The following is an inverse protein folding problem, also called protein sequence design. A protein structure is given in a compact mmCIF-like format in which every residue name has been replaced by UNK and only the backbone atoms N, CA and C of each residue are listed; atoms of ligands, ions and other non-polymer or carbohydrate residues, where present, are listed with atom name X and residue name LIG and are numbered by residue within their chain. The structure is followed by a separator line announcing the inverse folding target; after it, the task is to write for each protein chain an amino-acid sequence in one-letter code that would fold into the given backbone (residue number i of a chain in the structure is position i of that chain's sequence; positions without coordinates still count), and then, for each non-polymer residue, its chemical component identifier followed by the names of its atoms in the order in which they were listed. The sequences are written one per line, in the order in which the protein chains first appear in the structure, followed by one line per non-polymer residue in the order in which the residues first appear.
data_IF_056731377500
#
_entry.id   IF_056731377500
#
_cell.length_a   1.000
_cell.length_b   1.000
_cell.length_c   1.000
_cell.angle_alpha   90.00
_cell.angle_beta   90.00
_cell.angle_gamma   90.00
#
_symmetry.space_group_name_H-M   'P 1'
#
loop_
_entity.id
_entity.type
_entity.pdbx_description
1 polymer ?
#
# COMPACT_ATOMS: atom_id res chain seq x y z
N UNK A 1 65.30 36.26 -7.63
CA UNK A 1 66.60 36.99 -6.96
C UNK A 1 67.04 36.64 -5.04
N UNK A 2 67.61 35.53 -4.97
CA UNK A 2 68.09 35.24 -3.81
C UNK A 2 67.35 34.85 -2.52
N UNK A 3 67.74 34.28 -1.90
CA UNK A 3 68.45 32.85 -1.09
C UNK A 3 67.51 31.70 -0.19
N UNK A 4 67.79 30.72 0.06
CA UNK A 4 68.24 29.79 0.60
C UNK A 4 69.28 30.07 1.65
N UNK A 5 68.92 28.76 2.18
CA UNK A 5 69.71 28.38 4.25
C UNK A 5 68.41 28.11 5.00
N UNK A 6 67.56 26.72 5.54
CA UNK A 6 69.02 25.52 5.38
C UNK A 6 69.04 25.03 7.00
N UNK A 7 68.32 24.20 7.50
CA UNK A 7 68.75 23.21 8.51
C UNK A 7 68.23 22.08 9.00
N UNK A 8 69.12 20.82 9.39
CA UNK A 8 68.83 19.66 9.77
C UNK A 8 68.35 19.54 10.65
N UNK A 9 67.91 18.49 11.44
CA UNK A 9 67.34 17.31 11.32
C UNK A 9 66.32 16.52 11.95
N UNK A 10 66.32 15.14 12.31
CA UNK A 10 65.54 14.16 12.99
C UNK A 10 64.37 13.82 12.63
N UNK A 11 64.14 12.32 11.73
CA UNK A 11 63.38 11.61 11.45
C UNK A 11 63.81 10.77 13.21
N UNK A 12 62.35 9.67 13.55
CA UNK A 12 61.90 8.59 12.49
C UNK A 12 60.41 8.60 13.26
N UNK A 13 59.88 7.49 11.55
CA UNK A 13 58.94 6.19 12.06
C UNK A 13 57.06 6.79 12.37
N UNK A 14 56.38 7.02 11.21
CA UNK A 14 55.23 5.74 10.51
C UNK A 14 53.93 5.57 11.52
N UNK A 15 53.12 6.29 11.58
CA UNK A 15 51.98 5.20 11.06
C UNK A 15 50.47 6.13 10.32
N UNK A 16 50.25 5.41 9.33
CA UNK A 16 48.72 5.43 8.50
C UNK A 16 47.42 5.65 9.22
N UNK A 17 46.99 6.29 8.68
CA UNK A 17 45.04 6.06 8.74
C UNK A 17 44.46 5.71 10.15
N UNK A 18 43.62 7.05 10.92
CA UNK A 18 42.60 6.14 11.76
C UNK A 18 41.29 7.03 11.36
N UNK A 19 40.39 5.76 11.08
CA UNK A 19 39.32 5.71 11.13
C UNK A 19 38.42 6.51 11.92
N UNK A 20 37.97 7.42 11.75
CA UNK A 20 36.39 7.92 12.53
C UNK A 20 35.80 6.75 13.21
N UNK A 21 35.72 6.10 14.30
CA UNK A 21 34.80 5.55 14.66
C UNK A 21 33.79 6.48 15.45
N UNK A 22 32.28 6.51 14.89
CA UNK A 22 31.02 6.88 15.94
C UNK A 22 30.84 6.26 16.98
N UNK A 23 31.01 6.79 17.79
CA UNK A 23 30.56 6.27 18.99
C UNK A 23 28.89 6.67 19.49
N UNK A 24 28.34 5.96 19.52
CA UNK A 24 26.89 6.03 20.12
C UNK A 24 26.35 5.21 21.47
N UNK A 25 26.43 6.58 22.21
CA UNK A 25 26.55 6.53 23.71
C UNK A 25 25.19 5.28 24.16
N UNK A 26 26.04 4.43 25.28
CA UNK A 26 25.44 3.62 26.05
C UNK A 26 24.81 4.17 26.86
N UNK A 27 22.68 4.14 26.62
CA UNK A 27 22.02 4.72 28.12
C UNK A 27 21.49 3.30 28.63
N UNK A 28 22.55 2.87 29.60
CA UNK A 28 21.59 1.55 30.38
C UNK A 28 20.48 2.30 30.99
N UNK A 29 19.46 2.02 31.35
CA UNK A 29 18.66 2.17 32.16
C UNK A 29 18.58 1.58 33.35
N UNK A 30 19.05 1.09 34.58
CA UNK A 30 18.52 0.10 35.75
C UNK A 30 17.14 0.69 36.52
N UNK A 31 16.30 0.05 36.29
CA UNK A 31 15.06 0.23 36.95
C UNK A 31 14.56 -0.93 38.10
N UNK A 32 15.29 -0.50 39.10
CA UNK A 32 15.04 -1.95 40.39
C UNK A 32 13.13 -2.03 40.38
N UNK A 33 13.31 -2.93 40.23
CA UNK A 33 11.46 -3.36 40.19
C UNK A 33 10.87 -3.64 39.24
N UNK A 34 10.36 -5.15 38.52
CA UNK A 34 9.41 -5.47 37.83
C UNK A 34 9.67 -5.83 36.30
N UNK A 35 9.74 -7.05 36.01
CA UNK A 35 9.87 -7.52 34.59
C UNK A 35 9.65 -6.62 33.29
N UNK A 36 10.61 -5.63 32.87
CA UNK A 36 10.26 -5.12 31.69
C UNK A 36 10.51 -6.16 30.66
N UNK A 37 9.37 -6.11 29.50
CA UNK A 37 9.56 -7.11 28.45
C UNK A 37 10.50 -6.42 27.44
N UNK A 38 12.03 -7.10 27.12
CA UNK A 38 13.09 -6.53 26.20
C UNK A 38 12.61 -6.80 24.91
N UNK A 39 12.16 -5.54 24.02
CA UNK A 39 11.73 -5.98 22.87
C UNK A 39 13.18 -6.93 22.24
N UNK A 40 13.13 -7.73 21.11
CA UNK A 40 13.84 -8.51 19.90
C UNK A 40 14.35 -7.02 19.78
N UNK A 41 16.06 -6.81 19.63
CA UNK A 41 16.67 -6.07 19.10
C UNK A 41 16.89 -7.03 17.51
N UNK A 42 16.25 -6.31 16.56
CA UNK A 42 16.32 -6.79 15.39
C UNK A 42 17.74 -5.90 14.68
N UNK A 43 18.60 -6.43 14.31
CA UNK A 43 19.71 -5.53 13.54
C UNK A 43 20.70 -5.17 13.91
N UNK A 44 21.42 -6.18 14.60
CA UNK A 44 23.17 -6.31 15.10
C UNK A 44 23.45 -6.32 13.56
N UNK A 45 23.45 -5.98 12.40
CA UNK A 45 24.39 -6.29 11.30
C UNK A 45 25.37 -7.09 12.31
N UNK A 46 25.71 -8.52 11.52
CA UNK A 46 26.48 -9.28 11.36
C UNK A 46 27.66 -8.39 10.66
N UNK A 47 28.91 -8.92 10.74
CA UNK A 47 30.15 -8.30 10.08
C UNK A 47 29.85 -9.10 8.60
N UNK A 48 29.00 -10.71 8.86
CA UNK A 48 28.63 -10.91 7.27
C UNK A 48 27.51 -10.08 6.69
N UNK A 49 26.57 -9.61 7.42
CA UNK A 49 25.58 -8.74 6.76
C UNK A 49 26.60 -7.42 5.99
N UNK A 50 27.14 -6.86 6.67
CA UNK A 50 28.18 -5.66 5.54
C UNK A 50 28.74 -6.20 4.92
N UNK A 51 29.43 -7.74 4.41
CA UNK A 51 29.80 -8.11 3.53
C UNK A 51 29.36 -8.45 2.11
N UNK A 52 27.86 -8.61 2.57
CA UNK A 52 26.64 -8.72 1.46
C UNK A 52 26.34 -7.61 0.93
N UNK A 53 27.79 -7.17 0.31
CA UNK A 53 27.43 -6.01 -0.88
C UNK A 53 26.38 -6.62 -1.84
N UNK A 54 25.36 -5.81 -2.14
CA UNK A 54 24.73 -6.06 -2.89
C UNK A 54 24.29 -4.48 -3.87
N UNK A 55 23.77 -4.58 -4.78
CA UNK A 55 23.23 -3.11 -5.77
C UNK A 55 21.74 -2.53 -4.64
N UNK A 56 22.35 -1.50 -5.05
CA UNK A 56 20.94 -0.86 -3.83
C UNK A 56 19.19 -1.05 -4.57
N UNK A 57 18.36 -1.81 -4.19
CA UNK A 57 17.24 -2.39 -4.48
C UNK A 57 16.25 -1.24 -3.49
N UNK A 58 15.00 -1.57 -4.82
CA UNK A 58 13.66 -0.90 -4.80
C UNK A 58 13.15 -0.72 -3.12
N UNK A 59 13.72 -1.83 -2.28
CA UNK A 59 13.31 -1.88 -1.00
C UNK A 59 13.69 -0.97 -0.17
N UNK A 60 15.29 -1.00 -0.37
CA UNK A 60 16.19 0.20 0.07
C UNK A 60 15.77 1.74 0.03
N UNK A 61 15.19 1.57 -1.20
CA UNK A 61 14.83 2.71 -1.44
C UNK A 61 13.43 3.08 -0.92
N UNK A 62 12.29 2.61 -0.83
CA UNK A 62 11.17 2.50 -0.12
C UNK A 62 11.78 2.19 1.27
N UNK A 63 13.00 1.85 1.74
CA UNK A 63 13.74 1.97 3.33
C UNK A 63 13.47 3.41 3.96
N UNK A 64 14.43 3.95 2.71
CA UNK A 64 15.27 5.22 3.18
C UNK A 64 14.00 6.52 3.34
N UNK A 65 13.21 6.60 2.13
CA UNK A 65 12.03 7.28 1.57
C UNK A 65 11.06 7.73 2.60
N UNK A 66 10.53 6.43 3.76
CA UNK A 66 9.80 6.54 4.30
C UNK A 66 10.22 6.25 5.79
N UNK A 67 9.78 7.17 6.74
CA UNK A 67 9.88 7.30 7.87
C UNK A 67 9.02 6.03 8.61
N UNK A 68 9.37 4.98 8.92
CA UNK A 68 9.41 3.44 9.29
C UNK A 68 8.86 3.99 10.91
N UNK A 69 9.62 5.00 11.66
CA UNK A 69 9.30 4.94 13.29
C UNK A 69 7.89 5.62 13.49
N UNK A 70 7.25 6.46 13.11
CA UNK A 70 6.06 6.63 12.54
C UNK A 70 5.07 5.71 12.47
N UNK A 71 5.40 5.36 11.37
CA UNK A 71 4.43 3.80 11.20
C UNK A 71 4.31 2.95 12.65
N UNK A 72 5.75 2.24 13.08
CA UNK A 72 6.19 1.80 14.13
C UNK A 72 5.05 2.21 15.55
N UNK A 73 5.22 3.51 15.56
CA UNK A 73 4.47 4.17 17.07
C UNK A 73 3.18 3.86 16.86
N UNK A 74 2.61 4.03 15.42
CA UNK A 74 1.66 3.81 14.93
C UNK A 74 0.54 2.12 15.72
N UNK A 75 1.61 1.19 14.64
CA UNK A 75 1.24 -0.43 15.04
C UNK A 75 1.93 -1.10 16.75
N UNK A 76 2.29 0.27 17.21
CA UNK A 76 2.62 -0.32 18.85
C UNK A 76 2.93 -1.79 18.89
N UNK A 77 2.87 -1.94 20.47
CA UNK A 77 3.48 -3.27 20.93
C UNK A 77 2.61 -4.05 20.50
N UNK A 78 3.31 -5.72 19.48
CA UNK A 78 2.29 -6.50 19.76
C UNK A 78 2.81 -7.52 19.59
N UNK A 79 2.00 -8.51 21.15
CA UNK A 79 2.55 -9.73 21.65
C UNK A 79 1.43 -10.38 21.23
N UNK A 80 1.12 -11.36 21.11
CA UNK A 80 -0.14 -12.73 21.35
C UNK A 80 0.24 -12.60 22.61
N UNK A 81 -1.11 -12.92 23.87
CA UNK A 81 -1.00 -13.46 24.95
C UNK A 81 -0.10 -14.83 25.01
N UNK A 82 0.60 -14.91 25.63
CA UNK A 82 2.09 -15.91 25.86
C UNK A 82 2.99 -15.51 26.38
N UNK A 83 3.44 -16.05 27.57
CA UNK A 83 4.21 -16.11 28.12
C UNK A 83 5.53 -16.79 28.02
N UNK A 84 6.48 -16.59 26.77
CA UNK A 84 7.89 -17.03 26.69
C UNK A 84 8.29 -16.57 25.39
N UNK A 85 7.53 -16.30 24.08
CA UNK A 85 8.24 -15.60 23.06
C UNK A 85 8.23 -14.68 23.07
N UNK A 86 9.28 -13.69 22.28
CA UNK A 86 9.61 -12.38 22.23
C UNK A 86 9.16 -11.96 20.73
N UNK A 87 8.15 -11.46 20.50
CA UNK A 87 7.25 -11.18 19.32
C UNK A 87 8.19 -10.17 18.53
N UNK A 88 7.98 -10.45 17.19
CA UNK A 88 8.28 -9.88 16.47
C UNK A 88 7.59 -8.10 16.14
N UNK A 89 8.35 -7.40 16.15
CA UNK A 89 7.89 -5.65 15.90
C UNK A 89 6.97 -6.12 14.69
N UNK A 90 6.39 -5.34 14.82
CA UNK A 90 4.79 -5.12 14.37
C UNK A 90 5.37 -4.29 13.17
N UNK A 91 6.33 -3.75 12.85
CA UNK A 91 6.90 -3.14 11.95
C UNK A 91 7.61 -4.29 10.94
N UNK A 92 8.59 -4.64 11.15
CA UNK A 92 8.80 -6.00 10.56
C UNK A 92 7.95 -6.88 10.51
N UNK A 93 7.16 -7.06 10.77
CA UNK A 93 6.36 -8.03 9.59
C UNK A 93 4.96 -7.47 8.53
N UNK A 94 4.76 -6.30 9.14
CA UNK A 94 4.06 -5.43 8.14
C UNK A 94 5.29 -4.89 6.49
N UNK A 95 6.43 -4.96 6.89
CA UNK A 95 7.25 -5.16 5.76
C UNK A 95 7.18 -6.52 5.17
N UNK A 96 7.20 -7.60 6.26
CA UNK A 96 7.03 -9.16 4.78
C UNK A 96 5.74 -8.89 4.51
N UNK A 97 4.52 -8.45 4.82
CA UNK A 97 3.39 -8.37 4.26
C UNK A 97 3.37 -7.77 3.02
N UNK A 98 4.04 -6.33 3.05
CA UNK A 98 3.95 -5.51 2.08
C UNK A 98 5.29 -6.39 0.61
N UNK A 99 5.95 -7.06 1.41
CA UNK A 99 6.85 -7.85 0.48
C UNK A 99 6.23 -9.25 -0.03
N UNK A 100 5.19 -9.85 0.64
CA UNK A 100 3.86 -10.60 -0.07
C UNK A 100 3.14 -10.02 -1.06
N UNK A 101 2.64 -9.07 -0.68
CA UNK A 101 1.72 -8.26 -1.88
C UNK A 101 2.44 -7.58 -2.84
N UNK A 102 3.65 -7.23 -2.93
CA UNK A 102 4.75 -6.84 -4.38
C UNK A 102 5.08 -7.98 -4.78
N UNK A 103 5.06 -9.06 -4.19
CA UNK A 103 5.45 -10.27 -5.12
C UNK A 103 4.00 -11.53 -5.46
N UNK A 104 3.06 -10.86 -4.97
CA UNK A 104 1.30 -11.53 -4.92
C UNK A 104 1.85 -13.35 -4.19
N UNK A 105 2.94 -13.39 -3.41
CA UNK A 105 3.04 -14.67 -2.34
C UNK A 105 1.88 -14.88 -1.50
N UNK A 106 1.61 -16.26 -1.18
CA UNK A 106 0.76 -16.84 -0.33
C UNK A 106 1.90 -16.64 1.12
N UNK A 107 1.42 -16.70 2.36
CA UNK A 107 2.15 -16.78 3.37
C UNK A 107 3.29 -17.60 3.86
N UNK A 108 2.77 -19.16 3.40
CA UNK A 108 4.38 -20.37 3.29
C UNK A 108 5.01 -19.56 2.39
N UNK A 109 4.97 -19.60 1.22
CA UNK A 109 5.56 -18.27 0.40
C UNK A 109 6.54 -17.89 0.25
N UNK A 110 5.72 -16.99 1.39
CA UNK A 110 6.55 -15.57 1.94
C UNK A 110 7.80 -15.56 3.05
N UNK A 111 7.19 -16.85 3.95
CA UNK A 111 7.84 -17.20 4.72
C UNK A 111 9.56 -17.80 3.67
N UNK A 112 9.09 -18.82 3.20
CA UNK A 112 10.30 -19.50 2.41
C UNK A 112 11.16 -18.27 1.96
N UNK A 113 10.62 -17.39 0.86
CA UNK A 113 11.51 -16.64 -0.32
C UNK A 113 11.55 -15.22 1.30
N UNK A 114 11.65 -15.69 2.56
CA UNK A 114 12.31 -14.28 3.29
C UNK A 114 13.17 -15.14 3.86
N UNK A 115 13.57 -16.47 4.01
CA UNK A 115 14.36 -17.28 4.49
C UNK A 115 15.76 -17.31 3.68
N UNK A 116 15.43 -17.31 2.26
CA UNK A 116 16.11 -17.45 1.23
C UNK A 116 17.02 -16.23 0.88
N UNK A 117 15.94 -15.01 0.66
CA UNK A 117 16.18 -13.99 -0.20
C UNK A 117 17.16 -12.80 0.75
N UNK A 118 18.37 -12.41 0.46
CA UNK A 118 18.79 -11.48 1.50
C UNK A 118 18.08 -10.36 1.30
N UNK A 119 17.50 -9.92 0.27
CA UNK A 119 16.87 -8.52 -0.25
C UNK A 119 16.07 -8.54 0.39
N UNK A 120 15.43 -9.06 0.87
CA UNK A 120 13.79 -9.59 1.96
C UNK A 120 13.93 -9.21 3.40
N UNK A 121 15.08 -10.00 3.84
CA UNK A 121 15.84 -10.34 5.10
C UNK A 121 16.13 -8.59 5.41
N UNK A 122 16.69 -8.37 4.66
CA UNK A 122 17.25 -6.63 4.46
C UNK A 122 16.33 -5.52 4.78
N UNK A 123 15.08 -5.66 3.96
CA UNK A 123 14.25 -4.97 3.96
C UNK A 123 13.51 -5.38 5.13
N UNK A 124 13.02 -6.22 5.31
CA UNK A 124 12.14 -6.63 6.60
C UNK A 124 12.89 -6.26 8.04
N UNK A 125 14.21 -6.00 7.88
CA UNK A 125 15.12 -5.63 9.01
C UNK A 125 15.42 -7.02 9.81
N UNK A 126 15.64 -8.20 9.54
CA UNK A 126 16.49 -9.89 9.59
C UNK A 126 18.01 -9.65 9.47
N UNK A 127 18.50 -9.62 10.22
CA UNK A 127 20.15 -10.30 10.61
C UNK A 127 20.12 -11.65 9.51
N UNK A 128 21.11 -12.08 8.99
CA UNK A 128 21.11 -13.29 8.70
C UNK A 128 20.97 -14.32 10.05
N UNK A 129 21.76 -14.08 10.92
CA UNK A 129 21.19 -15.23 12.06
C UNK A 129 20.20 -15.32 12.61
N UNK A 130 19.04 -13.96 12.45
CA UNK A 130 17.30 -13.82 12.96
C UNK A 130 16.77 -15.10 12.29
N UNK A 131 15.94 -15.60 13.40
CA UNK A 131 14.88 -16.37 13.17
C UNK A 131 13.91 -15.08 12.60
N UNK A 132 13.46 -16.19 11.17
CA UNK A 132 12.33 -15.43 10.25
C UNK A 132 10.88 -16.07 10.84
N UNK A 133 10.11 -14.99 10.68
CA UNK A 133 8.64 -14.99 11.42
C UNK A 133 7.85 -16.00 10.13
N UNK A 134 7.14 -16.95 10.88
CA UNK A 134 6.57 -18.37 10.09
C UNK A 134 5.33 -17.90 9.66
N UNK A 135 4.15 -18.23 8.57
CA UNK A 135 3.63 -18.08 7.81
C UNK A 135 2.17 -17.93 9.09
N UNK A 136 2.37 -18.46 10.24
CA UNK A 136 1.53 -18.32 11.22
C UNK A 136 1.47 -17.67 12.01
N UNK A 137 2.63 -16.42 12.10
CA UNK A 137 3.09 -15.09 12.95
C UNK A 137 2.33 -14.52 12.05
N UNK A 138 2.91 -14.67 10.37
CA UNK A 138 2.00 -13.36 9.40
C UNK A 138 0.70 -13.37 9.50
N UNK A 139 -0.10 -14.51 9.61
CA UNK A 139 -1.40 -14.76 9.60
C UNK A 139 -1.96 -14.00 10.95
N UNK A 140 -1.55 -14.32 11.81
CA UNK A 140 -1.89 -14.02 13.13
C UNK A 140 -2.10 -12.31 13.10
N UNK A 141 -0.97 -11.64 12.95
CA UNK A 141 -0.45 -10.19 12.78
C UNK A 141 -1.74 -9.91 11.00
N UNK A 142 -1.98 -10.23 10.54
CA UNK A 142 -3.04 -9.64 9.56
C UNK A 142 -4.21 -9.88 10.33
N UNK A 143 -4.61 -10.94 10.87
CA UNK A 143 -6.27 -10.80 11.90
C UNK A 143 -6.22 -9.71 12.69
N UNK A 144 -5.02 -9.38 13.89
CA UNK A 144 -4.81 -7.98 14.09
C UNK A 144 -4.71 -6.75 13.88
N UNK A 145 -4.32 -6.95 12.55
CA UNK A 145 -4.65 -5.60 11.79
C UNK A 145 -5.98 -5.32 11.15
N UNK A 146 -6.49 -6.25 10.84
CA UNK A 146 -7.67 -6.32 10.15
C UNK A 146 -8.90 -6.59 11.72
N UNK A 147 -8.70 -6.94 12.44
CA UNK A 147 -9.99 -6.46 14.08
C UNK A 147 -9.85 -5.34 14.40
N UNK A 148 -7.88 -5.22 14.62
CA UNK A 148 -8.00 -3.50 15.23
C UNK A 148 -8.19 -2.57 14.16
N UNK A 149 -8.30 -2.36 12.63
CA UNK A 149 -8.21 -1.71 11.98
C UNK A 149 -7.23 -1.01 11.36
N UNK A 150 -6.15 -1.39 11.94
CA UNK A 150 -5.10 -0.44 11.87
C UNK A 150 -4.28 -0.38 10.47
N UNK A 151 -4.51 -0.97 9.67
CA UNK A 151 -4.35 -0.85 8.05
C UNK A 151 -4.84 0.13 7.60
N UNK A 152 -5.87 1.07 7.89
CA UNK A 152 -6.96 2.36 7.87
C UNK A 152 -5.55 3.23 8.62
N UNK A 153 -4.94 3.07 9.31
CA UNK A 153 -4.23 3.99 9.89
C UNK A 153 -2.29 4.12 9.56
N UNK A 154 -2.53 3.31 8.70
CA UNK A 154 -1.09 2.80 8.64
C UNK A 154 -1.22 3.32 7.03
N UNK A 155 -1.98 3.27 6.51
CA UNK A 155 -2.25 3.82 5.21
C UNK A 155 -2.20 5.20 4.89
N UNK A 156 -2.67 5.93 5.68
CA UNK A 156 -3.64 7.43 6.19
C UNK A 156 -1.89 7.71 6.61
N UNK A 157 -1.38 7.23 7.32
CA UNK A 157 0.34 7.74 7.56
C UNK A 157 1.28 7.84 6.48
N UNK A 158 1.07 6.66 5.69
CA UNK A 158 1.83 6.57 4.41
C UNK A 158 1.22 7.86 3.44
N UNK A 159 0.11 8.23 3.31
CA UNK A 159 -0.41 9.37 2.40
C UNK A 159 -0.37 10.50 3.21
N UNK A 160 -0.20 10.82 4.29
CA UNK A 160 0.02 12.27 5.15
C UNK A 160 1.69 12.45 4.66
N UNK A 161 2.91 11.08 4.54
CA UNK A 161 3.97 11.35 4.42
C UNK A 161 4.60 12.02 2.57
N UNK A 162 3.29 10.75 1.76
CA UNK A 162 3.85 11.11 0.72
C UNK A 162 3.21 13.29 0.44
N UNK A 163 2.16 13.11 1.03
CA UNK A 163 1.61 14.79 1.11
C UNK A 163 2.79 15.43 0.85
N UNK A 164 3.36 15.83 2.34
CA UNK A 164 4.19 16.57 2.80
C UNK A 164 5.69 16.42 1.95
N UNK A 165 6.04 14.94 1.44
CA UNK A 165 6.82 15.37 -0.19
C UNK A 165 6.16 15.85 -1.31
N UNK A 166 5.01 16.37 -1.24
CA UNK A 166 4.37 16.97 -2.65
C UNK A 166 4.00 15.75 -3.95
N UNK A 167 3.52 14.46 -3.64
CA UNK A 167 3.42 13.47 -4.17
C UNK A 167 2.12 13.56 -4.65
N UNK A 168 1.64 14.06 -3.46
CA UNK A 168 -0.03 14.08 -3.50
C UNK A 168 -0.64 15.81 -3.62
N UNK A 169 -0.75 16.48 -5.22
CA UNK A 169 -1.17 17.34 -5.68
C UNK A 169 -2.62 17.77 -5.44
N UNK A 170 -3.41 17.30 -5.42
CA UNK A 170 -4.98 17.73 -5.29
C UNK A 170 -5.45 18.36 -6.54
N UNK A 171 -4.84 17.94 -7.61
CA UNK A 171 -5.78 18.89 -8.66
C UNK A 171 -6.82 18.27 -9.24
N UNK A 172 -7.08 16.98 -9.00
CA UNK A 172 -8.46 15.84 -8.91
C UNK A 172 -8.07 14.65 -8.84
N UNK A 173 -9.36 14.06 -8.47
CA UNK A 173 -9.40 13.00 -8.07
C UNK A 173 -10.23 11.88 -9.05
N UNK A 174 -9.76 10.83 -9.80
CA UNK A 174 -9.76 10.08 -9.85
C UNK A 174 -10.94 9.07 -9.44
N UNK A 175 -12.30 8.56 -9.89
CA UNK A 175 -13.13 7.53 -8.86
C UNK A 175 -13.28 6.59 -9.52
N UNK A 176 -12.51 5.36 -9.80
CA UNK A 176 -13.46 4.05 -10.18
C UNK A 176 -13.53 2.84 -9.60
N UNK A 177 -13.92 1.92 -9.90
CA UNK A 177 -14.24 0.71 -9.40
C UNK A 177 -13.65 -0.43 -10.29
N UNK A 178 -12.94 -1.60 -9.39
CA UNK A 178 -12.75 -3.24 -10.08
C UNK A 178 -12.95 -3.65 -9.66
N UNK A 179 -13.59 -5.01 -10.11
CA UNK A 179 -14.22 -6.38 -10.02
C UNK A 179 -13.18 -7.42 -9.24
N UNK A 180 -13.29 -8.04 -7.80
CA UNK A 180 -12.56 -9.18 -8.14
C UNK A 180 -13.13 -10.58 -7.43
N UNK A 181 -12.75 -11.57 -7.92
CA UNK A 181 -13.26 -13.02 -7.82
C UNK A 181 -13.22 -13.02 -6.49
N UNK A 182 -14.59 -14.19 -6.09
CA UNK A 182 -14.16 -14.54 -4.43
C UNK A 182 -13.30 -15.65 -4.75
N UNK A 183 -12.72 -15.98 -3.58
CA UNK A 183 -11.56 -16.82 -3.46
C UNK A 183 -12.97 -18.29 -3.36
N UNK A 184 -13.85 -18.21 -2.45
CA UNK A 184 -15.16 -19.35 -2.87
C UNK A 184 -15.34 -19.56 -3.99
N UNK A 185 -16.14 -21.01 -4.01
CA UNK A 185 -16.86 -21.06 -5.60
C UNK A 185 -18.02 -20.69 -5.78
N UNK A 186 -17.99 -20.00 -6.57
CA UNK A 186 -19.48 -19.20 -6.73
C UNK A 186 -20.36 -20.41 -6.71
N UNK A 187 -21.67 -19.95 -5.87
CA UNK A 187 -22.68 -21.01 -5.97
C UNK A 187 -23.77 -20.64 -7.46
N UNK A 188 -24.20 -21.53 -7.40
CA UNK A 188 -25.22 -21.22 -9.02
C UNK A 188 -26.15 -20.09 -9.00
N UNK A 189 -25.59 -18.86 -10.52
CA UNK A 189 -25.96 -17.57 -10.26
C UNK A 189 -28.02 -17.98 -10.19
N UNK A 190 -28.49 -16.88 -9.36
CA UNK A 190 -29.90 -17.33 -9.41
C UNK A 190 -30.20 -16.69 -10.55
N UNK A 191 -31.61 -17.43 -11.15
CA UNK A 191 -32.10 -16.91 -12.43
C UNK A 191 -33.26 -16.20 -11.64
N UNK A 192 -33.45 -14.76 -12.17
CA UNK A 192 -34.58 -13.96 -12.01
C UNK A 192 -35.65 -14.74 -11.55
N UNK A 193 -36.36 -14.06 -10.11
CA UNK A 193 -37.81 -15.02 -9.56
C UNK A 193 -37.22 -16.11 -9.08
N UNK A 194 -35.84 -16.85 -8.75
CA UNK A 194 -35.67 -17.94 -8.03
C UNK A 194 -35.80 -17.99 -6.37
N UNK A 195 -36.94 -18.49 -5.92
CA UNK A 195 -37.27 -19.11 -4.57
C UNK A 195 -36.78 -19.72 -3.89
N UNK A 196 -36.02 -20.71 -4.17
CA UNK A 196 -35.48 -21.76 -3.95
C UNK A 196 -34.33 -21.61 -3.21
N UNK A 197 -33.64 -22.63 -2.40
CA UNK A 197 -32.81 -22.80 -1.27
C UNK A 197 -31.66 -22.61 -2.79
N UNK A 198 -30.59 -21.32 -2.43
CA UNK A 198 -29.29 -21.46 -2.81
C UNK A 198 -28.42 -22.36 -2.15
N UNK A 199 -27.38 -23.20 -2.56
CA UNK A 199 -26.63 -23.66 -2.18
C UNK A 199 -25.47 -22.59 -1.71
N UNK A 200 -25.35 -22.66 -0.45
CA UNK A 200 -24.04 -21.30 -0.01
C UNK A 200 -23.09 -21.11 -0.44
N UNK A 201 -22.30 -20.06 -0.99
CA UNK A 201 -20.73 -20.60 -0.75
C UNK A 201 -20.24 -20.03 0.22
N UNK A 202 -18.84 -21.08 0.22
CA UNK A 202 -17.77 -20.73 1.22
C UNK A 202 -17.50 -19.53 2.02
N UNK A 203 -17.76 -18.29 1.12
CA UNK A 203 -17.63 -17.24 1.16
C UNK A 203 -18.95 -16.73 1.63
N UNK A 204 -19.19 -16.52 2.64
CA UNK A 204 -20.72 -15.90 2.76
C UNK A 204 -21.07 -14.40 2.83
N UNK A 205 -19.89 -13.92 2.62
CA UNK A 205 -19.87 -12.17 2.00
C UNK A 205 -19.90 -11.90 0.81
N UNK A 206 -19.31 -12.67 0.08
CA UNK A 206 -19.04 -12.91 -1.46
C UNK A 206 -20.51 -12.69 -2.02
N UNK A 207 -20.90 -11.54 -3.25
CA UNK A 207 -22.11 -11.63 -3.73
C UNK A 207 -21.88 -11.35 -5.44
N UNK A 208 -22.70 -11.68 -6.27
CA UNK A 208 -22.80 -11.55 -7.93
C UNK A 208 -22.75 -10.26 -8.08
N UNK A 209 -22.01 -9.45 -9.17
CA UNK A 209 -22.14 -8.67 -9.49
C UNK A 209 -22.23 -8.47 -11.23
N UNK A 210 -22.36 -7.14 -11.58
CA UNK A 210 -22.43 -7.63 -12.92
C UNK A 210 -22.18 -6.12 -14.18
N UNK A 211 -21.19 -6.54 -14.70
CA UNK A 211 -20.37 -5.51 -15.54
C UNK A 211 -20.91 -5.93 -17.29
N UNK A 212 -21.40 -4.94 -17.49
CA UNK A 212 -22.28 -5.28 -19.02
C UNK A 212 -22.61 -6.61 -19.19
N UNK A 213 -22.03 -7.79 -20.05
CA UNK A 213 -22.55 -8.61 -20.00
C UNK A 213 -22.09 -9.75 -19.38
N UNK A 214 -20.60 -9.30 -18.33
CA UNK A 214 -20.03 -10.19 -17.46
C UNK A 214 -20.55 -10.16 -16.21
N UNK A 215 -21.06 -10.89 -15.72
CA UNK A 215 -20.99 -11.53 -14.42
C UNK A 215 -20.04 -12.17 -13.23
N UNK A 216 -19.66 -11.67 -11.92
CA UNK A 216 -18.57 -11.81 -11.43
C UNK A 216 -19.38 -12.24 -9.73
N UNK A 217 -18.45 -13.51 -9.78
CA UNK A 217 -19.01 -13.57 -8.05
C UNK A 217 -18.02 -13.08 -7.17
N UNK A 218 -17.70 -11.90 -5.85
CA UNK A 218 -17.30 -11.83 -5.10
C UNK A 218 -17.19 -10.32 -5.07
N UNK A 219 -15.98 -9.44 -5.16
CA UNK A 219 -16.05 -8.36 -4.29
C UNK A 219 -15.65 -6.71 -5.38
N UNK A 220 -16.02 -5.44 -5.06
CA UNK A 220 -15.29 -4.64 -5.29
C UNK A 220 -14.55 -4.10 -4.63
N UNK A 221 -13.48 -3.35 -5.21
CA UNK A 221 -12.31 -2.49 -5.02
C UNK A 221 -12.60 -1.23 -5.30
N UNK A 222 -13.34 -0.20 -4.41
CA UNK A 222 -13.23 1.01 -5.13
C UNK A 222 -11.67 2.07 -4.63
N UNK A 223 -11.91 3.14 -5.64
CA UNK A 223 -10.59 3.59 -5.27
C UNK A 223 -11.01 5.26 -5.52
N UNK A 224 -10.29 6.26 -4.51
CA UNK A 224 -9.90 7.50 -4.95
C UNK A 224 -8.18 7.53 -5.49
N UNK A 225 -7.86 8.22 -6.65
CA UNK A 225 -6.48 8.53 -7.09
C UNK A 225 -6.40 9.73 -7.15
N UNK A 226 -5.02 9.99 -6.82
CA UNK A 226 -4.88 11.33 -7.28
C UNK A 226 -4.50 11.61 -8.79
N UNK A 227 -4.80 12.61 -9.34
CA UNK A 227 -4.57 13.10 -11.23
C UNK A 227 -3.13 12.70 -11.51
N UNK A 228 -2.13 13.52 -10.76
CA UNK A 228 -1.21 13.88 -10.88
C UNK A 228 0.12 13.05 -11.13
N UNK A 229 0.37 11.66 -10.07
CA UNK A 229 1.01 10.87 -9.55
C UNK A 229 0.52 9.38 -9.69
N UNK A 230 -0.81 9.65 -9.69
CA UNK A 230 -1.61 8.40 -9.50
C UNK A 230 -1.59 7.56 -7.89
N UNK A 231 -0.98 8.41 -6.72
CA UNK A 231 -1.01 8.13 -5.85
C UNK A 231 -2.92 7.70 -5.12
N UNK A 232 -2.53 6.39 -4.57
CA UNK A 232 -4.35 6.05 -4.05
C UNK A 232 -4.60 6.92 -3.12
N UNK A 233 -5.31 7.66 -3.11
CA UNK A 233 -5.91 8.66 -1.75
C UNK A 233 -6.95 8.17 -0.27
N UNK A 234 -7.81 7.75 -1.36
CA UNK A 234 -9.06 6.68 -0.71
C UNK A 234 -9.08 5.02 -1.14
N UNK A 235 -9.60 3.83 -0.41
CA UNK A 235 -9.80 2.70 -0.52
C UNK A 235 -10.59 2.53 -0.25
N UNK A 236 -12.17 2.07 -0.72
CA UNK A 236 -13.11 1.08 0.19
C UNK A 236 -13.14 -0.27 -0.55
N UNK A 237 -13.45 -1.50 0.07
CA UNK A 237 -14.02 -2.43 -0.38
C UNK A 237 -15.39 -3.07 -0.34
N UNK A 238 -16.30 -3.83 -1.25
CA UNK A 238 -17.89 -4.15 -0.92
C UNK A 238 -17.89 -5.24 -1.66
N UNK A 239 -19.14 -5.79 -1.63
CA UNK A 239 -19.48 -6.75 -2.36
C UNK A 239 -19.79 -6.34 -3.66
N UNK A 240 -19.81 -7.57 -4.53
CA UNK A 240 -20.06 -7.23 -6.02
C UNK A 240 -21.50 -6.73 -6.56
N UNK A 241 -22.13 -6.80 -5.37
CA UNK A 241 -23.59 -6.01 -5.92
C UNK A 241 -23.97 -4.49 -5.86
N UNK A 242 -23.03 -4.12 -4.63
CA UNK A 242 -23.10 -2.74 -4.50
C UNK A 242 -22.53 -2.02 -5.17
N UNK A 243 -23.77 -0.49 -6.00
CA UNK A 243 -23.47 -0.11 -6.66
C UNK A 243 -22.54 0.98 -6.84
N UNK A 244 -21.29 1.10 -7.52
CA UNK A 244 -20.37 2.13 -7.52
C UNK A 244 -20.66 3.85 -7.14
N UNK A 245 -22.08 4.01 -7.21
CA UNK A 245 -22.81 5.34 -6.43
C UNK A 245 -22.27 5.42 -4.75
N UNK A 246 -22.76 4.15 -4.48
CA UNK A 246 -22.72 4.46 -3.00
C UNK A 246 -21.04 4.65 -1.98
N UNK A 247 -20.39 4.17 -2.47
CA UNK A 247 -18.78 4.30 -1.90
C UNK A 247 -18.44 5.51 -2.44
N UNK A 248 -18.89 5.91 -3.40
CA UNK A 248 -18.52 7.46 -4.41
C UNK A 248 -17.90 8.60 -3.53
N UNK A 249 -18.49 8.88 -2.60
CA UNK A 249 -18.54 10.14 -1.90
C UNK A 249 -17.41 9.92 -0.45
N UNK A 250 -17.33 8.54 0.10
CA UNK A 250 -15.78 8.31 0.71
C UNK A 250 -14.88 8.26 0.02
N UNK A 251 -14.92 8.38 -1.45
CA UNK A 251 -13.51 8.35 -2.72
C UNK A 251 -12.90 9.98 -2.78
N UNK A 252 -14.00 10.78 -2.32
CA UNK A 252 -13.86 12.71 -2.48
C UNK A 252 -13.28 12.79 -1.38
N UNK A 253 -11.93 13.17 -0.95
CA UNK A 253 -11.29 13.79 0.27
C UNK A 253 -12.21 15.45 0.19
N UNK A 254 -12.55 15.61 -0.44
CA UNK A 254 -12.96 17.19 -0.12
C UNK A 254 -11.84 18.89 -0.58
N UNK A 255 -10.68 18.19 -1.20
CA UNK A 255 -9.70 19.17 -0.98
C UNK A 255 -9.19 19.07 -2.33
N UNK A 256 -9.79 18.34 -3.22
CA UNK A 256 -9.41 18.51 -4.60
C UNK A 256 -10.25 19.47 -5.24
N UNK A 257 -9.39 19.63 -6.59
CA UNK A 257 -9.44 20.60 -7.60
C UNK A 257 -10.98 20.50 -8.53
N UNK A 258 -10.93 18.77 -8.91
CA UNK A 258 -12.20 18.48 -9.29
C UNK A 258 -12.18 16.80 -8.97
N UNK A 259 -13.06 16.31 -9.48
CA UNK A 259 -13.52 14.98 -8.83
C UNK A 259 -13.85 14.27 -10.50
N UNK A 260 -12.94 13.51 -10.78
CA UNK A 260 -13.24 12.17 -12.55
C UNK A 260 -13.73 11.05 -11.99
N UNK A 261 -15.03 10.69 -12.55
CA UNK A 261 -15.74 9.89 -12.39
C UNK A 261 -16.43 9.38 -13.82
N UNK A 262 -16.62 7.91 -13.39
CA UNK A 262 -17.36 7.15 -14.74
C UNK A 262 -19.19 8.14 -14.34
N UNK A 263 -20.07 7.80 -15.86
CA UNK A 263 -21.56 8.04 -15.64
C UNK A 263 -22.56 7.34 -14.28
N UNK A 264 -21.84 6.01 -14.02
CA UNK A 264 -22.30 5.43 -12.80
C UNK A 264 -21.68 6.21 -11.38
N UNK A 265 -20.90 7.26 -11.27
CA UNK A 265 -20.71 7.87 -10.12
C UNK A 265 -21.75 9.56 -10.22
N UNK A 266 -22.08 9.46 -11.13
CA UNK A 266 -23.00 11.19 -11.19
C UNK A 266 -24.57 10.95 -10.57
N UNK A 267 -24.94 11.85 -9.68
CA UNK A 267 -26.57 12.30 -8.88
C UNK A 267 -26.21 13.62 -8.65
N UNK A 268 -27.99 14.04 -8.76
CA UNK A 268 -27.89 15.27 -8.37
C UNK A 268 -26.79 15.92 -7.51
N UNK A 269 -27.89 15.20 -6.20
CA UNK A 269 -26.79 15.57 -5.24
C UNK A 269 -25.81 15.63 -4.46
N UNK A 270 -24.84 14.48 -5.59
CA UNK A 270 -23.52 14.93 -5.76
C UNK A 270 -22.86 16.06 -6.70
N UNK A 271 -23.55 16.04 -7.42
CA UNK A 271 -23.27 17.46 -8.42
C UNK A 271 -23.42 18.41 -7.64
N UNK A 272 -24.81 18.61 -6.82
CA UNK A 272 -24.88 19.89 -5.66
C UNK A 272 -23.71 20.16 -4.99
N UNK A 273 -23.49 19.54 -4.26
CA UNK A 273 -22.62 18.99 -2.61
C UNK A 273 -21.07 19.55 -3.19
N UNK A 274 -20.74 18.35 -4.50
CA UNK A 274 -19.26 19.11 -5.47
C UNK A 274 -19.25 20.65 -5.48
N UNK A 275 -20.35 21.09 -5.71
CA UNK A 275 -20.75 22.94 -6.22
C UNK A 275 -20.58 23.38 -5.34
N UNK A 276 -21.04 23.15 -3.80
CA UNK A 276 -20.77 23.85 -2.68
C UNK A 276 -19.39 23.83 -2.18
N UNK A 277 -18.57 22.84 -2.06
CA UNK A 277 -17.28 22.17 -1.99
C UNK A 277 -16.23 23.19 -2.76
N UNK A 278 -16.96 23.77 -3.27
CA UNK A 278 -15.83 24.74 -4.89
C UNK A 278 -15.12 23.44 -5.65
N UNK A 279 -15.32 21.76 -5.60
CA UNK A 279 -14.69 20.95 -6.59
C UNK A 279 -15.72 21.20 -8.25
N UNK A 280 -14.60 20.95 -8.81
CA UNK A 280 -15.13 21.01 -10.12
C UNK A 280 -15.86 19.56 -10.66
N UNK A 281 -17.00 19.54 -10.87
CA UNK A 281 -17.73 18.17 -11.21
C UNK A 281 -17.30 17.84 -12.72
N UNK A 282 -16.66 16.68 -12.87
CA UNK A 282 -15.98 16.23 -14.04
C UNK A 282 -16.52 14.34 -13.78
N UNK A 283 -17.29 14.04 -13.21
CA UNK A 283 -18.70 13.12 -13.82
C UNK A 283 -19.18 13.04 -14.76
N UNK A 284 -19.06 12.17 -15.93
CA UNK A 284 -19.48 11.64 -17.15
C UNK A 284 -21.38 11.76 -16.66
N UNK A 285 -22.01 12.02 -17.59
CA UNK A 285 -23.32 12.68 -18.17
C UNK A 285 -23.68 11.39 -18.68
N UNK A 286 -24.78 10.62 -18.28
CA UNK A 286 -25.84 9.56 -18.97
C UNK A 286 -26.74 10.04 -19.62
N UNK A 287 -27.44 9.60 -20.69
CA UNK A 287 -28.90 9.69 -21.13
C UNK A 287 -29.80 8.98 -20.22
N UNK A 288 -30.82 9.80 -20.23
CA UNK A 288 -31.94 9.47 -19.29
C UNK A 288 -33.48 8.72 -20.38
N UNK A 289 -34.08 8.07 -19.20
CA UNK A 289 -35.35 7.85 -20.37
C UNK A 289 -36.01 9.11 -21.28
N UNK A 290 -35.73 9.82 -20.65
CA UNK A 290 -37.00 11.49 -20.83
C UNK A 290 -35.55 11.78 -22.10
N UNK A 291 -34.35 11.60 -21.90
CA UNK A 291 -33.59 12.30 -22.64
C UNK A 291 -32.64 10.99 -23.42
N UNK A 292 -32.89 10.23 -24.33
CA UNK A 292 -32.34 8.82 -24.50
C UNK A 292 -31.09 9.42 -25.58
N UNK A 293 -30.87 10.77 -25.84
CA UNK A 293 -29.36 10.66 -26.49
C UNK A 293 -29.20 11.56 -25.74
N UNK A 294 -27.41 11.58 -25.49
CA UNK A 294 -26.61 12.93 -25.11
C UNK A 294 -26.10 13.85 -26.19
N UNK A 295 -26.20 14.88 -26.03
CA UNK A 295 -25.94 16.35 -26.68
C UNK A 295 -24.80 16.08 -27.27
N UNK A 296 -24.23 16.66 -28.65
CA UNK A 296 -22.90 16.49 -28.84
C UNK A 296 -21.87 17.21 -27.89
N UNK A 297 -22.18 18.44 -27.39
CA UNK A 297 -21.45 19.17 -26.14
C UNK A 297 -21.14 17.98 -25.20
N UNK A 298 -21.61 17.47 -24.25
CA UNK A 298 -21.65 16.40 -23.42
C UNK A 298 -20.96 15.23 -23.96
N UNK A 299 -21.18 14.74 -24.89
CA UNK A 299 -20.19 13.87 -25.88
C UNK A 299 -19.33 14.23 -25.54
N UNK A 300 -18.53 15.33 -26.11
CA UNK A 300 -17.02 16.06 -25.93
C UNK A 300 -16.90 16.38 -24.61
N UNK A 301 -17.91 16.62 -23.70
CA UNK A 301 -17.25 16.68 -22.14
C UNK A 301 -16.64 15.10 -21.72
N UNK A 302 -17.69 14.18 -22.14
CA UNK A 302 -17.44 12.72 -21.63
C UNK A 302 -16.12 12.30 -22.01
N UNK A 303 -15.65 12.32 -23.32
CA UNK A 303 -14.44 12.11 -23.90
C UNK A 303 -13.58 12.85 -23.15
N UNK A 304 -13.07 14.01 -23.06
CA UNK A 304 -12.17 14.61 -22.30
C UNK A 304 -12.50 14.11 -20.90
N UNK A 305 -13.26 14.20 -20.03
CA UNK A 305 -13.05 13.27 -18.81
C UNK A 305 -12.36 12.12 -18.76
N UNK A 306 -12.82 11.13 -19.97
CA UNK A 306 -12.49 9.29 -20.47
C UNK A 306 -11.15 9.51 -20.56
N UNK A 307 -10.26 10.57 -21.29
CA UNK A 307 -9.01 10.46 -21.14
C UNK A 307 -8.17 11.03 -19.92
N UNK A 308 -8.54 11.76 -19.28
CA UNK A 308 -7.86 11.98 -17.81
C UNK A 308 -8.25 11.01 -16.85
N UNK A 309 -9.48 10.33 -17.10
CA UNK A 309 -9.96 9.17 -15.93
C UNK A 309 -8.89 7.78 -16.16
N UNK A 310 -8.63 7.56 -17.63
CA UNK A 310 -8.05 6.73 -18.06
C UNK A 310 -6.67 6.50 -17.09
N UNK A 311 -5.93 6.91 -16.44
CA UNK A 311 -4.98 7.09 -15.54
C UNK A 311 -5.26 5.76 -14.02
N UNK A 312 -6.14 6.18 -13.54
CA UNK A 312 -6.93 5.32 -12.89
C UNK A 312 -6.85 3.61 -13.45
N UNK A 313 -6.48 3.15 -14.81
CA UNK A 313 -6.73 1.59 -15.12
C UNK A 313 -4.86 1.14 -14.18
N UNK A 314 -3.85 2.09 -14.10
CA UNK A 314 -2.91 2.00 -13.90
C UNK A 314 -2.92 0.95 -12.71
N UNK A 315 -3.31 1.40 -11.55
CA UNK A 315 -2.88 0.56 -10.34
C UNK A 315 -4.06 -0.54 -10.33
N UNK A 316 -5.41 -0.66 -11.22
CA UNK A 316 -6.20 -1.99 -11.17
C UNK A 316 -5.00 -2.93 -11.77
N UNK A 317 -4.05 -1.79 -13.11
CA UNK A 317 -3.41 -3.30 -13.74
C UNK A 317 -2.55 -3.55 -13.24
N UNK A 318 -2.13 -2.83 -11.89
CA UNK A 318 -0.53 -3.48 -10.72
C UNK A 318 -1.26 -4.56 -10.24
N UNK A 319 -2.10 -4.53 -9.80
CA UNK A 319 -3.32 -5.52 -8.48
C UNK A 319 -3.59 -6.26 -9.08
N UNK A 320 -4.07 -6.24 -10.59
CA UNK A 320 -4.41 -7.51 -11.28
C UNK A 320 -3.22 -8.18 -12.01
N UNK A 321 -2.23 -7.83 -12.49
CA UNK A 321 -1.16 -8.67 -13.01
C UNK A 321 0.01 -8.73 -12.26
N UNK A 322 0.14 -7.89 -11.45
CA UNK A 322 1.59 -7.83 -10.60
C UNK A 322 1.33 -8.76 -9.17
N UNK A 323 0.28 -7.90 -8.49
CA UNK A 323 -0.11 -8.60 -7.02
C UNK A 323 -1.22 -9.62 -6.81
N UNK A 324 -1.59 -10.17 -8.25
CA UNK A 324 -2.49 -11.30 -8.39
C UNK A 324 -4.26 -11.70 -7.63
N UNK A 325 -4.22 -10.15 -7.53
CA UNK A 325 -5.39 -9.89 -7.09
C UNK A 325 -6.85 -9.97 -7.78
N UNK A 326 -6.74 -10.66 -9.19
CA UNK A 326 -7.68 -11.22 -10.18
C UNK A 326 -8.78 -12.27 -9.32
N UNK A 327 -8.65 -12.78 -8.40
CA UNK A 327 -8.62 -13.44 -7.57
C UNK A 327 -8.76 -12.93 -5.49
N UNK A 328 -9.54 -12.71 -5.05
CA UNK A 328 -9.75 -12.73 -3.50
C UNK A 328 -8.37 -13.68 -2.60
N UNK A 329 -8.16 -13.46 -1.85
CA UNK A 329 -7.35 -14.63 -1.17
C UNK A 329 -7.57 -15.17 0.22
N UNK A 330 -8.78 -14.18 0.81
CA UNK A 330 -9.68 -14.61 2.04
C UNK A 330 -11.15 -14.65 1.38
N UNK A 331 -11.95 -15.38 2.54
CA UNK A 331 -13.64 -15.88 2.20
C UNK A 331 -14.17 -15.03 2.86
N UNK A 332 -14.24 -14.18 3.41
CA UNK A 332 -14.48 -12.47 4.49
C UNK A 332 -14.30 -11.31 3.86
N UNK A 333 -15.35 -10.42 4.39
CA UNK A 333 -15.05 -9.07 3.62
C UNK A 333 -13.56 -7.82 4.72
N UNK A 334 -13.81 -8.19 5.87
CA UNK A 334 -13.05 -7.37 6.37
C UNK A 334 -11.69 -7.71 6.32
N UNK A 335 -10.96 -8.63 6.17
CA UNK A 335 -9.62 -9.62 5.38
C UNK A 335 -9.38 -9.44 4.32
N UNK A 336 -10.48 -9.33 3.25
CA UNK A 336 -10.53 -9.14 2.19
C UNK A 336 -10.00 -7.21 1.57
N UNK A 337 -10.99 -6.71 2.47
CA UNK A 337 -10.79 -5.27 2.51
C UNK A 337 -8.80 -4.68 3.30
N UNK A 338 -8.28 -5.17 4.32
CA UNK A 338 -6.92 -5.27 4.83
C UNK A 338 -6.59 -5.39 3.75
N UNK A 339 -6.77 -6.71 3.06
CA UNK A 339 -5.88 -7.09 1.40
C UNK A 339 -5.70 -5.73 0.46
N UNK A 340 -7.39 -5.01 0.23
CA UNK A 340 -7.17 -4.47 -0.70
C UNK A 340 -6.23 -2.57 -0.43
N UNK A 341 -6.65 -2.18 1.08
CA UNK A 341 -5.66 -1.27 2.00
C UNK A 341 -4.58 -1.49 1.76
N UNK A 342 -3.57 -3.06 2.05
CA UNK A 342 -2.67 -3.62 2.16
C UNK A 342 -1.53 -3.39 0.38
N UNK A 343 -2.44 -3.51 -0.06
CA UNK A 343 -2.10 -3.24 -2.09
C UNK A 343 -1.94 -2.06 -2.28
N UNK A 344 -2.98 -1.23 -1.76
CA UNK A 344 -2.95 0.37 -2.12
C UNK A 344 -1.62 0.82 -1.28
N UNK A 345 -1.37 0.83 -0.05
CA UNK A 345 -0.03 0.91 0.97
C UNK A 345 1.34 0.53 -0.72
N UNK A 346 1.47 -0.95 -0.76
CA UNK A 346 2.06 -1.63 -1.59
C UNK A 346 2.06 -0.58 -2.73
N UNK A 347 1.49 -0.33 -3.73
CA UNK A 347 1.14 0.57 -4.91
C UNK A 347 1.57 1.81 -4.77
N UNK A 348 1.30 2.53 -3.51
CA UNK A 348 1.71 3.75 -3.09
C UNK A 348 3.21 3.98 -3.06
N UNK A 349 3.82 2.83 -2.09
CA UNK A 349 5.47 2.80 -1.85
C UNK A 349 6.48 2.79 -3.54
N UNK A 350 5.90 2.14 -4.29
CA UNK A 350 6.48 1.60 -5.29
C UNK A 350 6.26 3.36 -6.16
N UNK A 351 5.46 3.26 -6.33
CA UNK A 351 4.78 4.67 -7.08
C UNK A 351 5.75 5.93 -6.66
N UNK A 352 5.95 6.02 -5.28
CA UNK A 352 7.02 7.66 -5.11
C UNK A 352 8.44 7.07 -5.22
N UNK A 353 8.87 5.80 -5.29
CA UNK A 353 10.13 5.59 -5.93
C UNK A 353 9.90 5.57 -6.88
N UNK A 354 9.34 5.19 -8.01
CA UNK A 354 9.51 5.42 -9.65
C UNK A 354 9.26 7.08 -9.71
N UNK A 355 8.52 7.85 -8.94
CA UNK A 355 8.45 9.16 -9.07
C UNK A 355 9.69 10.17 -8.58
N UNK A 356 9.94 9.98 -7.49
CA UNK A 356 11.23 10.54 -6.57
C UNK A 356 12.89 10.13 -7.83
N UNK A 357 12.81 8.63 -7.86
CA UNK A 357 14.20 8.01 -8.38
C UNK A 357 13.75 7.94 -9.74
N UNK A 358 13.34 8.80 -10.37
CA UNK A 358 13.09 8.77 -11.96
C UNK A 358 13.91 8.63 -12.76
N UNK A 359 14.74 7.75 -13.21
CA UNK A 359 15.68 7.67 -14.28
C UNK A 359 15.65 9.06 -14.99
N UNK A 360 16.99 9.33 -15.75
CA UNK A 360 17.08 10.92 -16.42
C UNK A 360 16.65 10.58 -17.51
N UNK A 361 16.88 9.61 -18.37
CA UNK A 361 16.00 9.49 -19.35
C UNK A 361 14.65 9.74 -20.15
N UNK A 362 13.81 10.09 -18.94
CA UNK A 362 12.67 10.04 -19.29
C UNK A 362 12.08 11.62 -19.09
N UNK A 363 12.82 12.81 -18.92
CA UNK A 363 13.18 14.24 -18.75
C UNK A 363 12.98 15.09 -20.45
N UNK A 364 12.65 14.11 -21.25
CA UNK A 364 12.56 15.23 -22.27
C UNK A 364 11.21 14.97 -22.94
#
# INVERSE_FOLDING_TARGET
MFWLFGNCGDFPFSRCEAFAQNRIDDSMRISERGFAMVDRLLGQLSLADGLAASDETIFDLVSKELDWEAVRTLLGQRSGPGSGNTSYPAEALLRCLLLGMWHGLSDPALEAQIRDRLSFRRFAGFSLSDRTPDHSTLWRFREELTRDRLIDKVFEEINRQLEEKGLIVKRGTLVDATFLQARGRPPKQPKKGHQGPIKPSSDKDARWGKKGKKSTFGYKMHIGVDQAHTIIRRVEASDASVTDTEPADKLICGDEKAAYGDQAYYTHARHDRLAEANIKDRLMRRANRHHPQLPARQKLRNRLIAKVRAAVERPFAVFKERYGMRRMRFFNLATNRTQCILAACAYNLRTMIGVIHRPAERRA
#
